data_IF_063339341165
#
_entry.id   IF_063339341165
#
_cell.length_a   1.000
_cell.length_b   1.000
_cell.length_c   1.000
_cell.angle_alpha   90.00
_cell.angle_beta   90.00
_cell.angle_gamma   90.00
#
_symmetry.space_group_name_H-M   'P 1'
#
loop_
_entity.id
_entity.type
_entity.pdbx_description
1 polymer ?
#
# COMPACT_ATOMS: atom_id res chain seq x y z
N UNK A 1 12.64 -22.09 9.74
CA UNK A 1 11.54 -21.59 9.36
C UNK A 1 11.56 -20.22 8.78
N UNK A 2 11.00 -19.41 8.13
CA UNK A 2 11.52 -18.27 7.22
C UNK A 2 10.41 -17.22 7.66
N UNK A 3 11.33 -16.38 7.73
CA UNK A 3 10.81 -14.74 8.17
C UNK A 3 11.21 -14.12 6.75
N UNK A 4 9.62 -13.01 6.64
CA UNK A 4 10.03 -12.04 5.61
C UNK A 4 9.02 -10.97 6.16
N UNK A 5 9.21 -9.59 5.73
CA UNK A 5 8.64 -8.44 5.91
C UNK A 5 8.46 -7.95 4.76
N UNK A 6 7.17 -6.76 4.45
CA UNK A 6 7.39 -5.91 3.69
C UNK A 6 6.68 -4.24 4.08
N UNK A 7 7.44 -2.97 3.70
CA UNK A 7 6.82 -2.07 4.60
C UNK A 7 5.36 -1.79 3.62
N UNK A 8 4.49 -1.14 4.72
CA UNK A 8 3.53 -0.58 4.27
C UNK A 8 3.87 0.88 3.03
N UNK A 9 2.81 1.12 1.96
CA UNK A 9 3.30 2.58 1.11
C UNK A 9 2.14 3.57 1.84
N UNK A 10 2.78 4.73 1.25
CA UNK A 10 2.00 5.75 1.47
C UNK A 10 1.86 6.69 0.24
N UNK A 11 1.01 7.21 -0.16
CA UNK A 11 0.75 7.76 -1.65
C UNK A 11 0.59 8.94 -1.48
N UNK A 12 1.45 9.63 -1.77
CA UNK A 12 1.54 11.36 -1.46
C UNK A 12 0.39 11.97 -2.82
N UNK A 13 0.49 11.46 -4.09
CA UNK A 13 0.41 12.50 -5.40
C UNK A 13 0.45 11.36 -6.50
N UNK A 14 -0.84 11.68 -7.52
CA UNK A 14 -1.44 10.70 -8.35
C UNK A 14 -1.74 9.67 -8.26
N UNK A 15 -2.13 9.47 -6.98
CA UNK A 15 -3.00 7.87 -6.94
C UNK A 15 -4.48 7.95 -7.98
N UNK A 16 -4.09 6.67 -8.30
CA UNK A 16 -5.32 6.34 -9.30
C UNK A 16 -4.82 6.61 -10.84
N UNK A 17 -3.87 7.03 -10.85
CA UNK A 17 -3.05 7.46 -12.24
C UNK A 17 -2.39 5.95 -12.84
N UNK A 18 -1.63 5.42 -11.60
CA UNK A 18 -1.72 3.67 -12.10
C UNK A 18 -2.71 2.90 -12.38
N UNK A 19 -3.91 3.02 -12.75
CA UNK A 19 -4.78 2.33 -13.21
C UNK A 19 -4.46 1.60 -14.54
N UNK A 20 -4.26 0.61 -15.00
CA UNK A 20 -4.14 0.35 -16.37
C UNK A 20 -5.47 1.15 -17.25
N UNK A 21 -6.87 1.08 -17.55
CA UNK A 21 -7.65 1.36 -17.94
C UNK A 21 -6.89 3.35 -18.42
N UNK A 22 -6.75 3.83 -16.86
CA UNK A 22 -6.06 5.32 -17.39
C UNK A 22 -4.74 5.52 -17.83
N UNK A 23 -3.99 4.36 -18.02
CA UNK A 23 -2.44 4.35 -18.66
C UNK A 23 -2.76 4.10 -19.98
N UNK A 24 -3.79 3.45 -20.44
CA UNK A 24 -4.13 3.10 -21.76
C UNK A 24 -4.76 4.46 -22.36
N UNK A 25 -5.80 4.95 -22.02
CA UNK A 25 -6.37 6.35 -22.50
C UNK A 25 -5.56 7.65 -22.04
N UNK A 26 -4.57 7.71 -21.72
CA UNK A 26 -3.62 8.41 -21.51
C UNK A 26 -2.49 8.34 -21.87
N UNK A 27 -1.69 7.41 -21.79
CA UNK A 27 -0.66 6.61 -22.49
C UNK A 27 0.38 6.98 -21.16
N UNK A 28 -0.11 6.71 -19.85
CA UNK A 28 1.32 7.52 -18.95
C UNK A 28 0.33 7.80 -17.30
N UNK A 29 1.19 6.96 -16.58
CA UNK A 29 0.51 7.65 -15.15
C UNK A 29 1.63 7.69 -14.54
N UNK A 30 1.97 8.58 -12.87
CA UNK A 30 2.53 8.55 -12.44
C UNK A 30 2.20 9.28 -10.65
N UNK A 31 2.46 8.31 -9.71
CA UNK A 31 3.08 9.00 -8.35
C UNK A 31 4.16 9.06 -7.70
N UNK A 32 3.40 9.45 -6.61
CA UNK A 32 5.18 9.83 -5.52
C UNK A 32 4.62 9.35 -4.22
N UNK A 33 5.27 8.32 -3.74
CA UNK A 33 5.02 7.63 -2.63
C UNK A 33 6.13 7.45 -1.42
N UNK A 34 6.31 6.75 -0.66
CA UNK A 34 6.76 6.59 0.27
C UNK A 34 6.89 5.55 1.07
N UNK A 35 7.57 4.53 1.34
CA UNK A 35 7.66 3.31 2.71
C UNK A 35 7.68 3.70 3.61
N UNK A 36 6.43 3.69 4.79
CA UNK A 36 6.59 4.08 6.10
C UNK A 36 7.70 2.10 7.01
N UNK A 37 7.75 3.04 8.35
CA UNK A 37 8.56 1.96 9.14
C UNK A 37 7.62 0.68 9.65
N UNK A 38 6.31 1.27 9.84
CA UNK A 38 5.07 -0.18 9.58
C UNK A 38 4.78 -0.88 8.90
N UNK A 39 4.98 -2.26 9.10
CA UNK A 39 5.04 -3.82 8.12
C UNK A 39 3.98 -4.85 8.34
N UNK A 40 4.42 -5.42 6.95
CA UNK A 40 3.60 -6.73 7.15
C UNK A 40 4.83 -7.49 6.97
N UNK A 41 4.25 -9.37 7.91
CA UNK A 41 4.89 -9.95 8.35
C UNK A 41 4.23 -11.51 7.66
N UNK A 42 5.20 -12.74 6.98
CA UNK A 42 4.94 -13.57 7.05
C UNK A 42 5.60 -14.45 7.37
N UNK A 43 5.61 -15.82 8.15
CA UNK A 43 6.36 -16.71 8.76
C UNK A 43 5.71 -18.00 7.87
N UNK A 44 6.87 -19.00 7.36
CA UNK A 44 6.55 -19.88 6.33
C UNK A 44 7.16 -20.98 7.24
N UNK A 45 6.50 -21.90 7.94
CA UNK A 45 7.15 -23.44 8.76
C UNK A 45 6.78 -24.54 7.67
N UNK A 46 7.35 -25.44 8.17
CA UNK A 46 6.93 -27.04 7.76
C UNK A 46 7.52 -28.07 8.58
N UNK A 47 6.60 -28.70 9.32
CA UNK A 47 6.71 -29.39 10.40
C UNK A 47 8.20 -30.74 9.56
N UNK A 48 9.15 -30.32 9.80
CA UNK A 48 10.30 -31.80 9.05
C UNK A 48 9.85 -32.62 10.00
N UNK A 49 9.72 -33.05 10.88
CA UNK A 49 9.72 -34.46 11.56
C UNK A 49 8.67 -35.19 11.35
N UNK A 50 7.36 -34.92 11.10
CA UNK A 50 6.22 -35.44 10.75
C UNK A 50 5.20 -35.65 12.09
N UNK A 51 5.64 -35.18 13.62
CA UNK A 51 5.25 -35.49 14.68
C UNK A 51 3.59 -35.06 14.71
N UNK A 52 3.16 -34.05 13.96
CA UNK A 52 1.93 -33.26 14.16
C UNK A 52 1.20 -34.65 13.02
N UNK A 53 -0.11 -34.46 13.33
CA UNK A 53 -0.96 -34.96 13.01
C UNK A 53 -1.26 -34.19 11.28
N UNK A 54 -0.83 -32.89 11.51
CA UNK A 54 -1.50 -31.97 10.05
C UNK A 54 0.12 -32.05 9.05
N UNK A 55 0.67 -32.57 9.20
CA UNK A 55 1.93 -32.79 8.09
C UNK A 55 1.31 -32.86 6.77
N UNK A 56 -0.03 -32.88 6.20
CA UNK A 56 -0.33 -33.22 5.10
C UNK A 56 -2.21 -31.94 4.52
N UNK A 57 -1.70 -30.76 5.78
CA UNK A 57 -2.21 -29.95 6.01
C UNK A 57 -2.05 -28.44 5.71
N UNK A 58 -2.39 -27.59 4.74
CA UNK A 58 -1.70 -26.07 5.03
C UNK A 58 -2.85 -25.71 6.06
N UNK A 59 -1.86 -24.75 7.30
CA UNK A 59 -2.18 -24.59 8.21
C UNK A 59 -1.98 -22.61 7.82
N UNK A 60 -3.24 -22.11 7.97
CA UNK A 60 -3.19 -20.64 7.59
C UNK A 60 -3.43 -19.57 8.34
N UNK A 61 -2.74 -19.06 9.37
CA UNK A 61 -3.29 -18.03 10.31
C UNK A 61 -3.28 -16.66 9.96
N UNK A 62 -3.73 -15.76 10.34
CA UNK A 62 -4.47 -14.55 10.46
C UNK A 62 -5.07 -14.23 11.32
N UNK A 63 -5.83 -13.09 10.57
CA UNK A 63 -7.60 -13.08 11.77
C UNK A 63 -8.50 -13.99 12.03
N UNK A 64 -8.13 -14.88 11.32
CA UNK A 64 -8.71 -16.24 11.20
C UNK A 64 -8.01 -16.90 10.94
N UNK A 65 -8.32 -18.67 12.04
CA UNK A 65 -7.26 -19.66 11.06
C UNK A 65 -7.99 -20.87 10.27
N UNK A 66 -7.00 -21.21 9.13
CA UNK A 66 -7.62 -22.23 8.17
C UNK A 66 -6.64 -23.63 8.39
N UNK A 67 -7.75 -24.80 8.32
CA UNK A 67 -6.75 -25.57 8.20
C UNK A 67 -7.23 -26.41 7.04
N UNK A 68 -6.98 -26.95 5.92
CA UNK A 68 -7.52 -27.40 4.71
C UNK A 68 -6.00 -28.63 4.25
N UNK A 69 -6.82 -29.42 3.46
CA UNK A 69 -5.81 -30.31 3.38
C UNK A 69 -5.27 -30.41 1.52
N UNK A 70 -6.11 -29.28 1.01
CA UNK A 70 -6.28 -29.29 -0.10
C UNK A 70 -5.80 -27.36 -0.64
N UNK A 71 -4.99 -27.08 -1.33
CA UNK A 71 -4.30 -25.44 -1.81
C UNK A 71 -5.88 -24.45 -2.12
N UNK A 72 -6.59 -25.39 -3.39
CA UNK A 72 -8.01 -24.70 -3.78
C UNK A 72 -9.06 -24.53 -2.61
N UNK A 73 -8.92 -25.18 -1.39
CA UNK A 73 -9.89 -25.33 -0.46
C UNK A 73 -9.39 -23.64 0.96
N UNK A 74 -8.64 -23.26 0.24
CA UNK A 74 -7.99 -21.92 1.17
C UNK A 74 -8.47 -20.60 1.00
N UNK A 75 -9.44 -20.30 1.57
CA UNK A 75 -10.39 -19.06 1.58
C UNK A 75 -9.72 -17.51 1.45
N UNK A 76 -8.17 -17.74 2.17
CA UNK A 76 -7.53 -15.84 2.19
C UNK A 76 -7.03 -16.12 0.67
N UNK A 77 -7.52 -15.11 0.04
CA UNK A 77 -7.05 -15.08 -1.34
C UNK A 77 -5.66 -14.42 -1.87
N UNK A 78 -5.20 -14.32 -0.93
CA UNK A 78 -3.63 -13.69 -0.80
C UNK A 78 -2.87 -14.77 -1.01
N UNK A 79 -3.13 -15.56 0.25
CA UNK A 79 -2.34 -16.74 0.50
C UNK A 79 -2.31 -17.99 -0.64
N UNK A 80 -3.49 -18.13 -0.83
CA UNK A 80 -4.24 -19.15 -2.33
C UNK A 80 -3.31 -18.89 -2.98
N UNK A 81 -3.14 -17.85 -3.83
CA UNK A 81 -3.03 -17.50 -5.26
C UNK A 81 -1.31 -16.95 -5.10
N UNK A 82 -0.39 -16.97 -4.53
CA UNK A 82 1.11 -17.69 -4.28
C UNK A 82 0.90 -18.80 -3.80
N UNK A 83 0.72 -19.33 -2.87
CA UNK A 83 1.01 -20.94 -2.98
C UNK A 83 1.11 -21.98 -4.13
N UNK A 84 -0.50 -21.51 -5.03
CA UNK A 84 -0.63 -22.10 -5.63
C UNK A 84 0.35 -21.51 -6.78
N UNK A 85 0.41 -20.46 -7.58
CA UNK A 85 1.89 -20.54 -8.26
C UNK A 85 3.05 -20.80 -7.83
N UNK A 86 3.13 -20.82 -6.64
CA UNK A 86 4.77 -21.73 -6.24
C UNK A 86 4.56 -23.35 -6.58
N UNK A 87 3.31 -23.50 -6.72
CA UNK A 87 3.00 -24.89 -6.11
C UNK A 87 3.63 -25.50 -4.84
N UNK A 88 3.17 -24.83 -3.72
CA UNK A 88 3.98 -25.03 -2.30
C UNK A 88 3.08 -26.02 -2.02
N UNK A 89 3.84 -27.35 -1.18
CA UNK A 89 4.01 -27.95 -0.23
C UNK A 89 2.61 -27.96 0.77
N UNK A 90 2.17 -28.48 1.85
CA UNK A 90 1.46 -28.44 2.50
C UNK A 90 2.50 -27.68 4.11
N UNK A 91 2.13 -26.42 4.05
CA UNK A 91 3.16 -25.22 5.02
C UNK A 91 2.17 -24.92 6.04
N UNK A 92 2.71 -23.95 7.42
CA UNK A 92 1.76 -23.15 8.05
C UNK A 92 3.02 -22.25 7.62
N UNK A 93 1.52 -21.19 7.06
CA UNK A 93 1.41 -19.87 7.34
C UNK A 93 0.95 -18.87 8.12
N UNK A 94 1.76 -17.80 8.92
CA UNK A 94 1.38 -17.22 9.49
C UNK A 94 1.51 -15.45 9.05
N UNK A 95 0.49 -14.88 9.10
CA UNK A 95 0.52 -13.59 8.97
C UNK A 95 0.03 -12.57 9.71
N UNK A 96 0.86 -11.63 9.78
CA UNK A 96 0.41 -10.08 10.69
C UNK A 96 1.09 -8.58 10.30
N UNK A 97 0.57 -7.69 10.95
CA UNK A 97 0.78 -6.62 10.50
C UNK A 97 0.76 -5.71 11.78
N UNK A 98 1.90 -4.46 11.43
CA UNK A 98 1.74 -3.39 12.62
C UNK A 98 0.92 -2.70 12.72
N UNK A 99 -0.19 -2.55 11.67
CA UNK A 99 -1.11 -1.32 11.85
C UNK A 99 -2.15 -2.26 11.24
N UNK A 100 -3.28 -2.13 11.66
CA UNK A 100 -4.68 -2.56 11.05
C UNK A 100 -4.89 -2.46 9.92
N UNK A 101 -5.03 -3.69 8.93
CA UNK A 101 -4.46 -4.08 7.64
C UNK A 101 -5.76 -4.27 6.59
N UNK A 102 -6.89 -4.54 6.97
CA UNK A 102 -7.91 -4.89 6.15
C UNK A 102 -9.05 -2.66 6.25
N UNK A 103 -8.28 -2.87 5.03
CA UNK A 103 -9.29 -1.43 4.62
C UNK A 103 -8.60 -0.46 5.02
N UNK A 104 -7.16 -0.55 5.66
CA UNK A 104 -6.36 0.66 5.80
C UNK A 104 -6.09 1.20 4.86
N UNK A 105 -5.99 1.45 3.52
CA UNK A 105 -5.39 2.64 2.32
C UNK A 105 -4.06 2.24 2.08
N UNK A 106 -3.33 1.16 3.32
CA UNK A 106 -1.85 1.46 3.17
C UNK A 106 -1.42 0.28 2.19
N UNK A 107 -1.82 -0.01 1.25
CA UNK A 107 -1.61 -1.62 0.20
C UNK A 107 -0.93 -2.94 0.79
N UNK A 108 -1.62 -3.02 2.22
CA UNK A 108 -1.86 -4.16 2.62
C UNK A 108 -1.70 -5.36 2.19
N UNK A 109 -2.35 -5.62 1.24
CA UNK A 109 -2.85 -7.01 0.44
C UNK A 109 -1.72 -7.22 -0.43
N UNK A 110 -0.98 -5.82 -1.21
CA UNK A 110 0.23 -6.12 -1.61
C UNK A 110 1.26 -6.00 -1.45
N UNK A 111 1.43 -5.53 0.12
CA UNK A 111 2.52 -6.19 1.06
C UNK A 111 2.63 -7.77 1.56
N UNK A 112 1.60 -7.93 1.83
CA UNK A 112 0.97 -9.37 2.35
C UNK A 112 1.71 -10.35 0.77
N UNK A 113 1.27 -10.39 -0.51
CA UNK A 113 1.97 -10.96 -1.53
C UNK A 113 2.96 -11.15 -1.72
N UNK A 114 3.73 -9.51 -1.69
CA UNK A 114 5.12 -9.35 -1.95
C UNK A 114 6.16 -10.34 -0.74
N UNK A 115 5.49 -10.03 0.65
CA UNK A 115 6.13 -10.88 1.42
C UNK A 115 5.83 -12.55 1.15
N UNK A 116 5.06 -13.16 0.87
CA UNK A 116 4.76 -14.37 0.69
C UNK A 116 5.54 -14.84 -0.06
N UNK A 117 5.95 -14.11 -1.76
CA UNK A 117 6.47 -14.71 -2.67
C UNK A 117 7.64 -14.26 -2.02
N UNK A 118 7.81 -13.73 -1.47
CA UNK A 118 9.50 -13.61 -1.06
C UNK A 118 9.74 -15.09 0.01
N UNK A 119 8.91 -15.08 0.74
CA UNK A 119 8.85 -16.04 1.24
C UNK A 119 9.16 -17.61 0.86
N UNK A 120 7.76 -17.64 -0.96
CA UNK A 120 8.27 -18.96 -1.30
C UNK A 120 9.43 -19.15 -2.30
N UNK A 121 10.20 -17.74 -2.38
CA UNK A 121 11.52 -17.96 -3.35
C UNK A 121 12.49 -18.60 -2.07
N UNK A 122 12.55 -18.29 -0.89
CA UNK A 122 13.31 -18.68 0.04
C UNK A 122 13.15 -20.01 0.38
N UNK A 123 11.68 -20.55 0.68
CA UNK A 123 11.44 -21.92 0.76
C UNK A 123 12.01 -23.07 -0.56
N UNK A 124 12.44 -22.19 -1.83
CA UNK A 124 12.55 -22.83 -3.00
C UNK A 124 13.93 -23.06 -3.19
N UNK A 125 14.51 -22.11 -2.66
CA UNK A 125 15.87 -21.45 -3.02
C UNK A 125 16.55 -21.02 -4.27
N UNK A 126 15.05 -19.75 -4.78
CA UNK A 126 15.31 -18.75 -5.95
C UNK A 126 15.35 -18.20 -5.34
N UNK A 127 16.12 -16.26 -6.28
CA UNK A 127 16.53 -15.68 -5.97
C UNK A 127 15.81 -14.58 -7.18
N UNK A 128 14.51 -13.66 -6.64
CA UNK A 128 14.42 -12.95 -7.80
C UNK A 128 14.30 -11.66 -7.32
N UNK A 129 14.31 -10.50 -8.07
CA UNK A 129 14.78 -9.53 -8.09
C UNK A 129 13.47 -8.36 -7.57
N UNK A 130 13.93 -7.41 -6.55
CA UNK A 130 12.45 -6.57 -5.83
C UNK A 130 11.48 -6.51 -7.20
N UNK A 131 12.33 -5.55 -8.11
CA UNK A 131 11.12 -5.83 -9.13
C UNK A 131 10.56 -6.58 -9.67
N UNK A 132 11.02 -7.97 -9.34
CA UNK A 132 10.39 -9.37 -10.52
C UNK A 132 9.60 -9.69 -9.32
N UNK A 133 9.29 -9.50 -8.39
CA UNK A 133 8.21 -9.37 -7.12
C UNK A 133 7.70 -8.67 -7.05
N UNK A 134 7.56 -7.41 -7.18
CA UNK A 134 6.72 -6.12 -7.88
C UNK A 134 5.82 -6.63 -9.05
N UNK A 135 6.46 -7.16 -9.93
CA UNK A 135 5.82 -7.50 -11.56
C UNK A 135 4.62 -8.82 -10.81
N UNK A 136 5.45 -9.84 -9.98
CA UNK A 136 5.15 -10.91 -9.93
C UNK A 136 3.28 -10.70 -9.23
N UNK A 137 3.52 -9.90 -7.82
CA UNK A 137 2.61 -9.34 -7.12
C UNK A 137 1.35 -8.71 -7.72
N UNK A 138 1.56 -7.96 -8.65
CA UNK A 138 0.86 -7.27 -9.20
C UNK A 138 -0.54 -8.38 -10.31
N UNK A 139 0.70 -9.47 -10.79
CA UNK A 139 0.05 -10.44 -11.64
C UNK A 139 -0.38 -11.19 -11.03
N UNK A 140 -0.25 -10.97 -9.80
CA UNK A 140 -1.48 -12.24 -9.16
C UNK A 140 -2.59 -11.87 -8.37
N UNK A 141 -2.02 -10.49 -7.84
CA UNK A 141 -3.36 -9.84 -6.92
C UNK A 141 -5.05 -9.53 -8.10
N UNK A 142 -4.48 -9.10 -9.17
CA UNK A 142 -5.42 -8.94 -10.91
C UNK A 142 -6.42 -9.83 -10.63
N UNK A 143 -6.08 -10.78 -9.97
CA UNK A 143 -6.72 -12.79 -10.05
C UNK A 143 -7.78 -12.42 -9.00
N UNK A 144 -7.88 -11.70 -8.40
CA UNK A 144 -9.22 -11.93 -6.77
C UNK A 144 -9.28 -10.19 -6.86
N UNK A 145 -8.44 -8.51 -7.54
CA UNK A 145 -8.53 -7.48 -7.54
C UNK A 145 -8.63 -7.05 -8.85
N UNK A 146 -9.26 -7.28 -10.36
CA UNK A 146 -9.15 -6.42 -11.37
C UNK A 146 -9.14 -5.64 -11.54
N UNK A 147 -9.11 -4.55 -10.27
CA UNK A 147 -8.71 -2.78 -10.55
C UNK A 147 -8.11 -2.63 -9.76
N UNK A 148 -6.86 -3.32 -9.41
CA UNK A 148 -5.84 -2.68 -8.38
C UNK A 148 -4.95 -2.21 -9.55
N UNK A 149 -3.88 -1.50 -9.57
CA UNK A 149 -3.15 -0.96 -10.36
C UNK A 149 -1.64 -1.18 -9.55
N UNK A 150 -0.68 -0.39 -10.58
CA UNK A 150 0.81 -0.93 -10.23
C UNK A 150 1.42 0.03 -8.74
N UNK A 151 0.84 0.82 -8.50
CA UNK A 151 1.37 1.83 -7.58
C UNK A 151 1.50 0.84 -6.51
N UNK A 152 0.73 0.04 -5.79
CA UNK A 152 0.75 -0.64 -4.64
C UNK A 152 1.86 -1.83 -4.54
N UNK A 153 2.10 -2.98 -5.34
CA UNK A 153 2.98 -3.66 -5.56
C UNK A 153 4.49 -2.86 -5.42
N UNK A 154 4.77 -1.71 -6.41
CA UNK A 154 5.83 -1.23 -6.61
C UNK A 154 6.30 -0.12 -5.46
N UNK A 155 5.39 0.29 -4.82
CA UNK A 155 5.09 1.72 -3.71
C UNK A 155 5.78 0.94 -2.44
N UNK A 156 5.51 -0.62 -2.02
CA UNK A 156 5.48 -1.34 -0.81
C UNK A 156 6.81 -2.18 -1.14
N UNK A 157 7.33 -2.86 -2.17
CA UNK A 157 8.23 -3.63 -2.40
C UNK A 157 9.59 -3.26 -2.86
N UNK A 158 9.55 -1.98 -3.98
CA UNK A 158 10.66 -1.01 -3.91
C UNK A 158 10.82 0.06 -2.89
N UNK A 159 11.32 -0.26 -1.67
CA UNK A 159 12.12 0.89 -0.08
C UNK A 159 12.03 2.10 -0.71
N UNK A 160 11.97 3.12 -0.13
CA UNK A 160 12.63 4.67 0.35
C UNK A 160 11.08 5.46 -0.55
N UNK A 161 11.51 6.22 -0.53
CA UNK A 161 10.66 7.67 -0.92
C UNK A 161 11.42 7.84 -2.70
N UNK A 162 10.15 7.74 -3.38
CA UNK A 162 10.38 7.40 -4.84
C UNK A 162 8.95 8.09 -5.73
N UNK A 163 9.37 8.73 -7.08
CA UNK A 163 8.46 9.11 -8.04
C UNK A 163 8.51 7.62 -8.74
N UNK A 164 7.50 6.97 -9.32
CA UNK A 164 7.12 5.85 -9.79
C UNK A 164 6.41 6.53 -11.29
N UNK A 165 6.49 5.89 -12.52
CA UNK A 165 6.19 6.29 -14.03
C UNK A 165 5.90 4.69 -14.10
N UNK A 166 4.21 4.95 -15.03
CA UNK A 166 3.76 3.81 -15.71
C UNK A 166 3.73 4.42 -17.02
N UNK A 167 3.99 3.43 -17.99
CA UNK A 167 4.02 3.45 -19.20
C UNK A 167 2.61 2.28 -20.06
N UNK A 168 2.25 2.98 -20.99
CA UNK A 168 1.61 2.64 -22.19
C UNK A 168 2.33 0.73 -22.49
N UNK A 169 3.48 0.53 -22.46
CA UNK A 169 3.87 -0.34 -22.50
C UNK A 169 4.20 -1.32 -21.92
N UNK A 170 3.79 -1.23 -20.44
CA UNK A 170 3.81 -2.13 -18.75
C UNK A 170 5.31 -1.82 -18.23
N UNK A 171 5.91 -0.81 -19.22
CA UNK A 171 7.21 -0.37 -18.63
C UNK A 171 6.99 0.50 -17.20
N UNK A 172 7.46 -0.30 -15.88
CA UNK A 172 7.42 0.97 -14.86
C UNK A 172 8.97 1.58 -14.59
N UNK A 173 9.42 2.47 -14.54
CA UNK A 173 10.51 3.22 -13.89
C UNK A 173 10.04 4.14 -12.33
N UNK A 174 10.81 3.93 -12.06
CA UNK A 174 11.33 4.67 -10.09
C UNK A 174 12.53 5.57 -10.67
N UNK A 175 11.84 6.82 -9.48
CA UNK A 175 13.25 7.56 -9.08
C UNK A 175 13.19 7.92 -7.52
N UNK A 176 14.14 7.22 -6.76
CA UNK A 176 13.93 8.37 -5.50
C UNK A 176 14.63 9.56 -4.93
N UNK A 177 14.23 9.90 -4.37
CA UNK A 177 13.73 11.47 -4.01
C UNK A 177 14.26 11.48 -3.11
N UNK A 178 15.20 13.11 -2.42
CA UNK A 178 15.33 12.98 -1.30
C UNK A 178 14.81 13.30 -0.23
N UNK A 179 15.42 12.54 1.27
CA UNK A 179 14.56 12.77 2.25
C UNK A 179 14.61 14.18 3.10
N UNK A 180 15.61 14.50 3.42
CA UNK A 180 15.69 15.41 4.29
C UNK A 180 14.53 16.23 4.02
N UNK A 181 13.39 16.31 3.39
CA UNK A 181 11.82 17.04 3.61
C UNK A 181 11.67 16.18 4.83
N UNK A 182 11.30 14.97 5.59
CA UNK A 182 11.13 14.39 6.21
C UNK A 182 11.75 14.47 8.08
N UNK A 183 12.61 15.40 7.88
CA UNK A 183 13.67 15.65 9.19
C UNK A 183 12.74 16.81 9.69
N UNK A 184 12.45 18.03 9.30
CA UNK A 184 11.33 18.77 9.52
C UNK A 184 9.94 19.04 10.13
N UNK A 185 9.33 17.90 9.35
CA UNK A 185 8.07 17.29 9.84
C UNK A 185 7.56 16.44 10.33
N UNK A 186 6.43 16.13 11.10
CA UNK A 186 6.20 14.94 11.55
C UNK A 186 5.08 14.30 10.64
N UNK A 187 4.78 13.30 10.51
CA UNK A 187 4.05 12.58 9.89
C UNK A 187 2.91 11.47 11.09
N UNK A 188 1.98 11.60 10.52
CA UNK A 188 1.07 10.64 11.94
C UNK A 188 0.12 10.18 10.63
N UNK A 189 -0.22 9.00 11.08
CA UNK A 189 -1.76 8.53 10.39
C UNK A 189 -2.93 8.26 11.42
N UNK A 190 -3.85 8.84 11.39
CA UNK A 190 -5.28 9.13 11.64
C UNK A 190 -6.53 8.11 11.51
N UNK A 191 -6.53 7.41 12.71
CA UNK A 191 -7.85 5.95 12.08
C UNK A 191 -8.94 6.39 12.12
N UNK A 192 -9.46 6.29 11.16
CA UNK A 192 -10.91 6.38 11.49
C UNK A 192 -12.02 6.05 11.99
N UNK A 193 -11.66 4.72 11.67
CA UNK A 193 -12.36 4.08 12.86
C UNK A 193 -13.20 2.92 11.78
N UNK A 194 -13.35 3.43 10.46
CA UNK A 194 -14.35 2.94 9.32
C UNK A 194 -12.99 1.96 8.37
N UNK A 195 -13.67 0.78 8.51
CA UNK A 195 -13.00 -0.36 7.11
C UNK A 195 -13.88 -0.10 6.01
N UNK A 196 -13.33 -0.57 4.85
CA UNK A 196 -13.70 -0.29 3.47
C UNK A 196 -13.26 -1.29 2.50
N UNK A 197 -14.10 -1.48 1.66
CA UNK A 197 -14.24 -2.10 0.21
C UNK A 197 -13.51 -1.41 -0.59
N UNK A 198 -12.47 -1.59 -1.51
CA UNK A 198 -12.05 -1.12 -2.34
C UNK A 198 -12.20 -0.97 -3.21
N UNK A 199 -12.40 -2.24 -3.94
CA UNK A 199 -12.80 -2.83 -5.26
C UNK A 199 -13.43 -2.18 -5.66
N UNK A 200 -14.68 -1.49 -4.66
CA UNK A 200 -16.27 -1.00 -5.15
C UNK A 200 -15.59 0.62 -5.54
N UNK A 201 -14.99 0.91 -4.85
CA UNK A 201 -14.62 2.61 -5.05
C UNK A 201 -13.85 2.68 -5.98
N UNK A 202 -12.49 2.07 -6.70
CA UNK A 202 -11.95 1.35 -7.60
C UNK A 202 -12.48 1.44 -9.12
N UNK A 203 -13.66 0.58 -9.11
CA UNK A 203 -14.63 0.45 -10.16
C UNK A 203 -15.65 1.54 -10.30
N UNK A 204 -15.80 2.79 -9.20
CA UNK A 204 -16.15 3.91 -9.51
C UNK A 204 -15.31 4.78 -10.39
N UNK A 205 -14.33 5.12 -9.99
CA UNK A 205 -12.99 5.86 -10.35
C UNK A 205 -12.21 5.42 -11.93
N UNK A 206 -12.73 4.32 -11.97
CA UNK A 206 -12.05 3.88 -13.42
C UNK A 206 -12.97 4.09 -14.46
N UNK A 207 -14.76 4.75 -14.44
CA UNK A 207 -15.44 4.49 -14.80
C UNK A 207 -15.37 6.69 -15.07
N UNK A 208 -14.40 7.28 -14.25
CA UNK A 208 -14.94 8.72 -14.35
C UNK A 208 -12.81 9.26 -14.31
N UNK A 209 -12.44 8.67 -15.37
CA UNK A 209 -10.85 8.57 -15.40
C UNK A 209 -10.55 10.38 -16.14
N UNK A 210 -11.41 10.89 -16.38
CA UNK A 210 -11.55 12.32 -17.19
C UNK A 210 -10.88 13.10 -15.37
N UNK A 211 -11.66 12.65 -14.54
CA UNK A 211 -11.61 13.42 -12.85
C UNK A 211 -10.37 13.33 -12.56
N UNK A 212 -9.48 12.36 -12.73
CA UNK A 212 -8.11 11.46 -12.05
C UNK A 212 -7.01 12.38 -12.81
N UNK A 213 -7.59 12.92 -14.21
CA UNK A 213 -6.18 13.36 -14.92
C UNK A 213 -5.50 14.71 -13.99
N UNK A 214 -6.43 15.42 -13.43
CA UNK A 214 -5.38 16.46 -12.73
C UNK A 214 -4.76 16.23 -11.83
N UNK A 215 -5.19 15.10 -10.83
CA UNK A 215 -3.76 14.29 -10.14
C UNK A 215 -2.78 13.90 -10.66
N UNK A 216 -2.69 13.76 -12.09
CA UNK A 216 -1.68 13.45 -12.51
C UNK A 216 -0.64 14.47 -12.80
N UNK A 217 -1.24 15.68 -13.19
CA UNK A 217 -0.62 17.24 -12.92
C UNK A 217 -0.16 17.87 -11.46
N UNK A 218 -0.48 17.17 -10.83
CA UNK A 218 -0.04 17.42 -9.05
C UNK A 218 1.23 16.69 -8.81
N UNK A 219 1.50 15.47 -9.74
CA UNK A 219 2.57 14.74 -9.59
C UNK A 219 4.22 15.55 -10.19
N UNK A 220 3.89 15.96 -11.16
CA UNK A 220 5.64 17.22 -11.86
C UNK A 220 5.58 18.12 -10.98
N UNK A 221 4.69 18.93 -10.64
CA UNK A 221 4.44 20.20 -9.52
C UNK A 221 5.06 19.57 -8.85
N UNK A 222 4.48 18.85 -7.35
CA UNK A 222 5.30 18.24 -6.10
C UNK A 222 6.73 17.50 -5.85
N UNK A 223 6.67 16.93 -7.52
CA UNK A 223 8.36 16.89 -7.41
C UNK A 223 9.49 17.44 -7.53
N UNK A 224 9.00 19.09 -8.75
CA UNK A 224 10.06 20.06 -8.60
C UNK A 224 10.11 20.76 -7.05
N UNK A 225 8.80 20.49 -6.54
CA UNK A 225 9.29 21.03 -5.18
C UNK A 225 9.65 20.83 -4.41
N UNK A 226 9.99 19.35 -4.38
CA UNK A 226 10.59 18.32 -3.33
C UNK A 226 11.87 18.29 -4.03
N UNK A 227 12.42 18.33 -4.84
CA UNK A 227 13.43 18.71 -5.45
C UNK A 227 14.34 20.15 -5.53
N UNK A 228 13.22 21.35 -5.32
CA UNK A 228 13.58 23.20 -5.08
C UNK A 228 13.76 22.76 -3.18
N UNK A 229 13.47 21.80 -2.42
CA UNK A 229 13.05 21.90 -1.52
C UNK A 229 12.30 23.39 -0.74
N UNK A 230 11.18 23.72 -1.88
CA UNK A 230 10.04 24.27 -1.49
C UNK A 230 8.77 23.85 -0.88
N UNK A 231 8.96 23.68 0.74
CA UNK A 231 7.86 23.07 1.67
C UNK A 231 6.39 23.60 1.51
N UNK A 232 6.47 24.72 1.50
CA UNK A 232 5.96 25.56 1.61
C UNK A 232 4.29 25.54 0.99
N UNK A 233 4.88 25.41 -0.23
CA UNK A 233 4.13 25.07 -1.17
C UNK A 233 3.44 23.65 -1.51
N UNK A 234 4.18 22.97 -1.25
CA UNK A 234 4.44 21.45 -1.10
C UNK A 234 2.86 21.10 -0.51
N UNK A 235 2.60 21.98 0.23
CA UNK A 235 1.73 21.50 1.74
C UNK A 235 0.02 21.76 0.77
N UNK A 236 0.56 23.30 0.39
CA UNK A 236 -1.04 23.48 -0.73
C UNK A 236 -1.26 22.59 -1.72
N UNK A 237 -0.40 22.34 -2.48
CA UNK A 237 -0.22 21.09 -3.77
C UNK A 237 -1.13 19.86 -3.16
N UNK A 238 -0.58 19.49 -1.89
CA UNK A 238 -1.26 18.53 -1.40
C UNK A 238 -2.53 18.36 -0.98
N UNK A 239 -2.71 19.71 -0.21
CA UNK A 239 -4.34 19.92 0.12
C UNK A 239 -5.05 19.91 -1.27
N UNK A 240 -4.59 20.83 -2.69
CA UNK A 240 -5.03 20.70 -3.60
C UNK A 240 -5.44 19.26 -4.34
N UNK A 241 -4.23 18.43 -3.83
CA UNK A 241 -4.59 17.24 -4.44
C UNK A 241 -5.64 16.34 -3.81
N UNK A 242 -5.96 16.47 -2.50
CA UNK A 242 -6.74 15.77 -1.75
C UNK A 242 -8.35 16.87 -2.11
N UNK A 243 -8.32 17.55 -2.28
CA UNK A 243 -9.47 18.15 -3.01
C UNK A 243 -10.07 18.08 -4.37
N UNK A 244 -9.16 17.54 -5.05
CA UNK A 244 -9.36 17.21 -6.58
C UNK A 244 -9.84 15.74 -6.69
N UNK A 245 -9.01 15.03 -5.48
CA UNK A 245 -9.56 13.42 -5.31
C UNK A 245 -11.16 13.51 -4.62
N UNK A 246 -11.27 14.09 -3.93
CA UNK A 246 -12.86 13.80 -3.51
C UNK A 246 -13.72 14.05 -4.53
N UNK A 247 -13.41 14.97 -5.48
CA UNK A 247 -14.26 15.47 -6.47
C UNK A 247 -14.12 13.87 -7.72
N UNK A 248 -12.90 13.16 -7.26
CA UNK A 248 -12.96 12.00 -8.73
C UNK A 248 -14.46 11.15 -8.90
N UNK A 249 -15.31 10.79 -6.95
CA UNK A 249 -16.24 10.16 -6.61
C UNK A 249 -16.63 10.21 -5.35
N UNK A 250 -17.80 10.64 -5.31
CA UNK A 250 -18.41 10.92 -4.28
C UNK A 250 -18.03 9.72 -3.01
N UNK A 251 -17.87 8.65 -3.63
CA UNK A 251 -18.15 7.74 -2.55
C UNK A 251 -16.50 7.50 -1.74
N UNK A 252 -15.68 8.17 -2.14
CA UNK A 252 -14.48 8.65 -1.13
C UNK A 252 -14.52 9.29 0.21
N UNK A 253 -15.71 10.17 0.16
CA UNK A 253 -16.19 10.89 2.06
C UNK A 253 -17.60 10.90 2.01
N UNK A 254 -17.90 9.48 1.06
CA UNK A 254 -19.35 9.24 1.41
C UNK A 254 -19.38 8.94 3.25
N UNK A 255 -19.14 8.07 3.85
CA UNK A 255 -18.95 8.08 5.44
C UNK A 255 -19.07 9.51 6.28
N UNK A 256 -20.07 10.06 6.86
CA UNK A 256 -20.15 11.06 8.01
C UNK A 256 -18.59 10.81 8.60
N UNK A 257 -18.15 9.89 9.29
CA UNK A 257 -16.96 9.84 10.07
C UNK A 257 -16.12 10.45 9.64
N UNK A 258 -15.97 10.03 8.09
CA UNK A 258 -14.88 10.33 7.29
C UNK A 258 -14.62 12.11 7.28
N UNK A 259 -16.10 12.40 6.88
CA UNK A 259 -16.46 13.64 6.71
C UNK A 259 -15.96 14.87 7.97
N UNK A 260 -15.93 14.18 9.16
CA UNK A 260 -16.01 15.05 10.35
C UNK A 260 -14.59 14.99 11.11
N UNK A 261 -13.84 13.65 10.68
CA UNK A 261 -12.29 13.89 10.55
C UNK A 261 -11.59 14.46 9.53
N UNK A 262 -11.82 14.55 8.08
CA UNK A 262 -11.57 15.73 7.18
C UNK A 262 -11.42 16.98 7.90
N UNK A 263 -12.86 17.31 8.13
CA UNK A 263 -13.02 18.68 8.50
C UNK A 263 -12.25 18.71 9.72
N UNK A 264 -12.59 18.23 10.78
CA UNK A 264 -11.47 18.13 11.86
C UNK A 264 -9.94 18.86 11.84
N UNK A 265 -8.95 17.90 10.56
CA UNK A 265 -8.09 17.98 10.44
C UNK A 265 -7.84 19.24 9.70
N UNK A 266 -8.49 19.62 8.61
CA UNK A 266 -8.76 20.71 7.49
C UNK A 266 -8.48 21.99 8.67
N UNK A 267 -9.50 21.86 9.94
CA UNK A 267 -9.32 23.56 10.69
C UNK A 267 -8.57 23.11 12.02
N UNK A 268 -7.70 22.30 12.31
CA UNK A 268 -6.83 22.28 13.17
C UNK A 268 -5.21 22.96 12.91
N UNK A 269 -5.11 24.14 13.41
CA UNK A 269 -4.08 25.10 12.94
C UNK A 269 -2.65 24.60 13.16
N UNK A 270 -2.28 23.09 13.87
CA UNK A 270 -1.19 22.38 13.96
C UNK A 270 -1.27 21.81 12.66
N UNK A 271 -2.07 20.82 12.03
CA UNK A 271 -1.92 20.75 10.98
C UNK A 271 -1.16 21.16 9.28
N UNK A 272 -0.43 20.73 9.12
CA UNK A 272 0.08 21.36 7.75
C UNK A 272 -0.87 21.20 6.45
N UNK A 273 -0.68 20.08 6.25
CA UNK A 273 -2.10 19.24 5.26
C UNK A 273 -2.23 17.39 5.83
N UNK A 274 -3.33 17.61 5.10
CA UNK A 274 -3.68 15.91 5.52
C UNK A 274 -4.43 15.29 4.16
N UNK A 275 -4.45 13.92 3.91
CA UNK A 275 -5.20 13.24 2.87
C UNK A 275 -5.24 12.10 3.25
N UNK A 276 -6.99 11.37 2.80
CA UNK A 276 -7.28 9.90 3.33
C UNK A 276 -6.70 9.06 2.37
N UNK A 277 -5.69 7.80 2.76
CA UNK A 277 -4.64 7.14 2.37
C UNK A 277 -5.25 6.02 1.17
N UNK A 278 -4.72 5.36 0.54
CA UNK A 278 -5.37 4.68 -0.84
C UNK A 278 -6.93 5.25 -1.44
N UNK A 279 -8.24 4.22 -1.57
CA UNK A 279 -9.11 4.44 -2.51
C UNK A 279 -10.13 5.48 -2.03
N UNK A 280 -10.32 5.42 -0.65
CA UNK A 280 -10.93 6.36 0.03
C UNK A 280 -12.02 5.72 1.15
N UNK A 281 -13.09 6.44 1.60
CA UNK A 281 -13.82 5.76 2.44
C UNK A 281 -13.71 5.39 3.58
N UNK A 282 -12.28 5.16 4.22
CA UNK A 282 -12.15 4.69 5.25
C UNK A 282 -10.37 4.50 5.45
N UNK A 283 -9.98 3.80 6.72
CA UNK A 283 -8.47 3.65 6.73
C UNK A 283 -8.21 4.78 7.25
N UNK A 284 -7.11 5.17 6.88
CA UNK A 284 -6.14 6.41 8.02
C UNK A 284 -6.21 7.74 6.90
N UNK A 285 -6.26 8.75 7.68
CA UNK A 285 -5.57 9.83 7.04
C UNK A 285 -3.53 10.07 7.29
N UNK A 286 -3.38 9.90 6.62
CA UNK A 286 -2.30 10.89 7.01
C UNK A 286 -2.20 12.40 7.24
N UNK A 287 -1.43 12.92 8.16
CA UNK A 287 -1.04 14.16 8.67
C UNK A 287 0.14 14.71 8.50
N UNK A 288 0.35 15.58 8.22
CA UNK A 288 1.66 16.65 8.77
C UNK A 288 1.37 17.49 9.29
N UNK A 289 2.61 17.77 10.33
CA UNK A 289 3.31 19.11 11.61
C UNK A 289 4.11 19.32 11.39
N UNK A 290 4.51 20.48 12.06
CA UNK A 290 5.92 20.57 12.28
C UNK A 290 6.17 19.56 13.54
N UNK A 291 7.54 19.41 13.79
CA UNK A 291 7.90 18.66 14.62
C UNK A 291 7.02 19.01 15.90
N UNK A 292 6.49 18.01 16.94
CA UNK A 292 6.15 17.82 18.02
C UNK A 292 5.03 19.05 18.25
N UNK A 293 4.57 19.35 17.35
CA UNK A 293 3.62 20.39 17.42
C UNK A 293 2.09 19.83 17.31
N UNK A 294 1.58 18.63 16.41
CA UNK A 294 0.34 18.48 16.29
C UNK A 294 -0.44 18.04 17.60
N UNK A 295 -1.25 18.32 17.59
CA UNK A 295 -2.72 18.33 18.61
C UNK A 295 -4.10 17.91 18.21
N UNK A 296 -4.05 16.62 18.05
CA UNK A 296 -5.74 16.17 17.71
C UNK A 296 -6.24 14.78 19.02
N UNK A 297 -7.66 14.83 18.31
CA UNK A 297 -8.33 14.34 19.37
C UNK A 297 -8.24 13.00 18.84
N UNK A 298 -7.45 12.44 17.88
CA UNK A 298 -8.00 11.20 17.39
C UNK A 298 -6.65 10.43 17.61
N UNK A 299 -6.96 8.77 17.89
CA UNK A 299 -5.96 7.80 18.02
C UNK A 299 -5.05 7.82 16.31
N UNK A 300 -3.95 8.34 16.60
CA UNK A 300 -3.11 8.46 15.81
C UNK A 300 -1.38 7.75 16.13
N UNK A 301 -0.36 7.16 14.83
CA UNK A 301 0.93 6.60 15.30
C UNK A 301 1.62 7.67 14.08
N UNK A 302 2.70 7.75 14.62
CA UNK A 302 3.63 8.70 14.01
C UNK A 302 4.03 7.41 13.58
N UNK A 303 4.42 7.80 11.92
CA UNK A 303 5.42 7.43 11.33
C UNK A 303 6.34 7.67 10.07
N UNK A 304 7.57 7.07 10.11
CA UNK A 304 8.57 7.65 9.56
C UNK A 304 8.70 6.87 8.39
N UNK A 305 9.76 7.68 7.30
CA UNK A 305 10.13 6.97 5.70
C UNK A 305 11.13 5.94 5.77
N UNK A 306 10.69 4.43 5.72
CA UNK A 306 11.83 3.39 5.60
C UNK A 306 12.42 3.64 3.67
N UNK A 307 14.12 3.42 4.38
CA UNK A 307 14.80 2.67 2.97
C UNK A 307 14.49 1.52 2.63
N UNK A 308 14.17 0.68 3.51
CA UNK A 308 13.76 -1.14 3.25
C UNK A 308 12.63 -0.96 2.46
N UNK A 309 12.73 -1.93 1.11
CA UNK A 309 12.13 -3.11 0.78
C UNK A 309 10.97 -4.37 1.19
N UNK A 310 11.51 -4.99 1.06
CA UNK A 310 10.96 -6.47 1.08
C UNK A 310 12.28 -7.22 1.65
N UNK A 311 12.14 -7.70 3.06
CA UNK A 311 13.17 -8.34 3.20
C UNK A 311 12.52 -9.56 3.69
N UNK A 312 13.67 -10.75 4.03
CA UNK A 312 13.40 -12.30 3.82
C UNK A 312 14.52 -12.66 4.41
N UNK A 313 14.50 -13.92 5.46
CA UNK A 313 15.44 -14.46 6.13
C UNK A 313 15.36 -16.23 6.55
N UNK A 314 16.20 -17.25 6.50
CA UNK A 314 15.51 -17.93 7.10
C UNK A 314 16.57 -18.67 8.54
N UNK A 315 15.60 -18.74 9.17
CA UNK A 315 15.72 -18.74 10.82
C UNK A 315 15.96 -20.47 11.23
#
# INVERSE_FOLDING_TARGET
MIITSCPLRISLFGGSTDNLHFIREYGYGSVISFTCDLKTYVTINRDKFGFNKDKHKYIINYSKREEVSDIQEINNEVVKVVLEYFDMPPVHVTLFSDAYSQGSGLASSSSYIISLIKACCLFHGKEMTETDICKLAHQLEIKFNPFCGYQDPYGCGVGGFKRIEFLDDYRIKYEFLPTNFFNEYDMHLVFTGVTRNSRKILKNITNNLHKVKPLLDTVDVAHDLIISNNFDEFFGIMSDGWNQKKQTSFAITENTRIKEIDHTLEMNPTVLAHKLCGAGNGGFFLTFSKKDTLTIAFDSVKINVTADGVLGRIV
#
